data_IF_319837755849
#
_entry.id   IF_319837755849
#
_cell.length_a   1.000
_cell.length_b   1.000
_cell.length_c   1.000
_cell.angle_alpha   90.00
_cell.angle_beta   90.00
_cell.angle_gamma   90.00
#
_symmetry.space_group_name_H-M   'P 1'
#
loop_
_entity.id
_entity.type
_entity.pdbx_description
1 polymer ?
#
# COMPACT_ATOMS: atom_id res chain seq x y z
N UNK A 1 -5.97 -6.95 -2.20
CA UNK A 1 -4.77 -7.29 -2.39
C UNK A 1 -3.93 -7.12 -4.05
N UNK A 2 -4.51 -8.51 -4.67
CA UNK A 2 -4.31 -8.49 -5.80
C UNK A 2 -4.96 -7.93 -6.92
N UNK A 3 -6.27 -7.76 -6.83
CA UNK A 3 -6.92 -6.37 -8.10
C UNK A 3 -6.14 -5.11 -7.80
N UNK A 4 -5.88 -4.54 -6.60
CA UNK A 4 -4.96 -3.38 -6.64
C UNK A 4 -3.73 -3.40 -6.87
N UNK A 5 -2.68 -4.41 -6.93
CA UNK A 5 -1.52 -4.94 -7.82
C UNK A 5 -2.01 -4.66 -9.37
N UNK A 6 -2.58 -5.31 -9.85
CA UNK A 6 -2.82 -5.62 -11.11
C UNK A 6 -3.10 -4.34 -12.01
N UNK A 7 -3.94 -3.42 -11.31
CA UNK A 7 -4.36 -2.03 -11.85
C UNK A 7 -3.19 -0.81 -11.83
N UNK A 8 -1.92 -1.33 -11.10
CA UNK A 8 -0.76 -0.64 -11.08
C UNK A 8 -0.01 -0.40 -12.51
N UNK A 9 -0.35 -1.54 -12.33
CA UNK A 9 0.86 -2.14 -14.11
C UNK A 9 -0.04 -1.05 -14.93
N UNK A 10 -1.41 -1.44 -15.05
CA UNK A 10 -2.22 -0.96 -16.11
C UNK A 10 -2.30 1.07 -16.75
N UNK A 11 -1.65 1.28 -15.40
CA UNK A 11 -1.46 2.88 -15.50
C UNK A 11 -0.70 3.53 -16.66
N UNK A 12 -1.06 4.24 -17.23
CA UNK A 12 0.21 5.03 -18.27
C UNK A 12 0.76 5.86 -17.42
N UNK A 13 2.07 6.26 -18.08
CA UNK A 13 3.47 6.91 -17.65
C UNK A 13 2.02 8.30 -17.66
N UNK A 14 2.72 8.80 -16.59
CA UNK A 14 2.14 10.10 -16.29
C UNK A 14 3.73 10.94 -16.45
N UNK A 15 3.65 12.04 -17.50
CA UNK A 15 4.40 13.12 -17.81
C UNK A 15 4.54 14.11 -17.15
N UNK A 16 5.95 15.10 -16.78
CA UNK A 16 6.05 16.09 -15.55
C UNK A 16 5.08 16.70 -16.34
N UNK A 17 4.72 17.03 -17.65
CA UNK A 17 3.87 18.31 -18.05
C UNK A 17 2.24 17.80 -17.40
N UNK A 18 1.71 17.21 -17.95
CA UNK A 18 0.72 16.57 -17.64
C UNK A 18 0.22 16.48 -15.90
N UNK A 19 1.21 16.30 -15.00
CA UNK A 19 1.05 17.17 -13.60
C UNK A 19 1.20 18.47 -13.01
N UNK A 20 1.84 19.13 -13.87
CA UNK A 20 2.04 20.43 -13.65
C UNK A 20 0.95 21.33 -14.23
N UNK A 21 0.43 20.79 -15.47
CA UNK A 21 -0.99 20.87 -15.61
C UNK A 21 -1.99 20.26 -14.37
N UNK A 22 -2.37 19.48 -14.03
CA UNK A 22 -3.22 18.56 -13.41
C UNK A 22 -3.09 19.78 -11.28
N UNK A 23 -1.94 20.06 -11.21
CA UNK A 23 -1.71 20.83 -10.14
C UNK A 23 -2.45 22.04 -10.48
N UNK A 24 -1.91 22.72 -11.22
CA UNK A 24 -2.36 24.08 -11.55
C UNK A 24 -3.33 23.80 -11.59
N UNK A 25 -4.43 23.27 -11.86
CA UNK A 25 -6.02 22.72 -12.35
C UNK A 25 -6.58 22.73 -10.56
N UNK A 26 -6.12 22.23 -9.70
CA UNK A 26 -6.13 22.25 -8.18
C UNK A 26 -5.68 23.03 -6.90
N UNK A 27 -5.23 24.24 -7.95
CA UNK A 27 -4.10 24.72 -6.86
C UNK A 27 -4.65 25.94 -6.06
N UNK A 28 -6.24 25.98 -6.07
CA UNK A 28 -6.89 26.86 -4.36
C UNK A 28 -6.89 26.16 -3.63
N UNK A 29 -7.02 27.06 -2.59
CA UNK A 29 -6.76 26.84 -1.40
C UNK A 29 -7.83 25.60 -0.53
N UNK A 30 -9.41 25.77 -1.04
CA UNK A 30 -10.38 24.97 -1.35
C UNK A 30 -9.94 23.21 -1.91
N UNK A 31 -9.18 23.01 -2.27
CA UNK A 31 -8.47 21.97 -3.51
C UNK A 31 -7.25 21.30 -2.78
N UNK A 32 -6.63 21.69 -1.26
CA UNK A 32 -5.62 21.44 -0.72
C UNK A 32 -5.54 19.88 -0.63
N UNK A 33 -6.49 19.16 -0.17
CA UNK A 33 -6.64 17.41 -0.17
C UNK A 33 -6.71 16.84 -1.34
N UNK A 34 -6.96 17.14 -2.19
CA UNK A 34 -6.97 17.14 -3.56
C UNK A 34 -5.69 17.29 -4.24
N UNK A 35 -5.05 18.08 -4.08
CA UNK A 35 -3.58 18.70 -4.73
C UNK A 35 -2.63 17.71 -4.11
N UNK A 36 -2.79 17.73 -3.05
CA UNK A 36 -1.59 16.49 -2.19
C UNK A 36 -1.93 14.87 -2.53
N UNK A 37 -3.40 14.69 -2.81
CA UNK A 37 -2.94 13.21 -3.71
C UNK A 37 -2.89 13.55 -4.95
N UNK A 38 -2.74 14.68 -5.78
CA UNK A 38 -2.17 14.51 -6.92
C UNK A 38 -0.70 14.69 -7.06
N UNK A 39 -0.49 15.28 -6.24
CA UNK A 39 1.56 15.13 -6.40
C UNK A 39 2.09 14.45 -5.65
N UNK A 40 1.56 13.50 -4.25
CA UNK A 40 1.95 12.12 -4.10
C UNK A 40 1.55 10.66 -5.06
N UNK A 41 0.53 11.02 -5.84
CA UNK A 41 0.58 9.99 -6.72
C UNK A 41 0.91 9.93 -7.89
N UNK A 42 1.25 11.32 -7.99
CA UNK A 42 1.94 11.67 -9.41
C UNK A 42 3.67 11.25 -9.28
N UNK A 43 4.16 12.24 -8.28
CA UNK A 43 5.65 12.46 -7.91
C UNK A 43 6.04 10.41 -7.59
N UNK A 44 5.33 9.70 -7.36
CA UNK A 44 5.44 8.08 -7.10
C UNK A 44 5.26 7.33 -8.18
N UNK A 45 4.61 7.72 -9.05
CA UNK A 45 4.09 7.37 -10.58
C UNK A 45 5.25 7.14 -11.70
N UNK A 46 5.50 9.14 -11.61
CA UNK A 46 6.77 9.65 -12.44
C UNK A 46 8.09 8.77 -11.90
N UNK A 47 8.41 8.56 -10.80
CA UNK A 47 9.90 7.80 -10.18
C UNK A 47 9.72 6.48 -11.66
N UNK A 48 8.89 5.62 -11.84
CA UNK A 48 8.73 4.99 -12.86
C UNK A 48 9.21 3.79 -11.63
N UNK A 49 9.37 3.31 -11.08
CA UNK A 49 9.43 2.14 -10.67
C UNK A 49 8.66 1.63 -9.14
N UNK A 50 8.75 2.31 -8.79
CA UNK A 50 7.91 2.78 -6.91
C UNK A 50 6.44 1.94 -7.02
N UNK A 51 5.72 2.96 -7.70
CA UNK A 51 4.53 2.12 -8.34
C UNK A 51 4.47 0.89 -8.66
N UNK A 52 5.18 0.29 -9.54
CA UNK A 52 5.22 -0.91 -10.17
C UNK A 52 5.60 -1.66 -9.03
N UNK A 53 6.79 -1.81 -8.25
CA UNK A 53 7.49 -2.15 -7.35
C UNK A 53 6.16 -2.25 -6.13
N UNK A 54 5.50 -1.40 -6.10
CA UNK A 54 4.18 -1.73 -4.90
C UNK A 54 2.83 -2.72 -5.34
N UNK A 55 3.14 -2.52 -6.90
CA UNK A 55 1.96 -3.47 -6.99
C UNK A 55 2.62 -4.71 -7.03
N UNK A 56 3.66 -4.80 -7.35
CA UNK A 56 4.59 -6.49 -7.63
C UNK A 56 4.49 -7.03 -6.08
N UNK A 57 4.88 -6.40 -5.09
CA UNK A 57 4.64 -6.86 -3.53
C UNK A 57 3.19 -7.35 -3.11
N UNK A 58 2.27 -6.16 -3.31
CA UNK A 58 1.09 -6.69 -3.19
C UNK A 58 0.65 -7.72 -3.88
N UNK A 59 1.14 -8.38 -4.78
CA UNK A 59 0.70 -9.48 -6.22
C UNK A 59 1.66 -10.58 -5.19
N UNK A 60 2.44 -10.76 -5.21
CA UNK A 60 3.36 -11.88 -4.10
C UNK A 60 3.11 -11.91 -2.98
N UNK A 61 2.93 -11.52 -2.48
CA UNK A 61 2.55 -11.08 -0.81
C UNK A 61 1.42 -12.06 -0.89
N UNK A 62 0.51 -11.30 -1.01
CA UNK A 62 -0.87 -11.57 -1.40
C UNK A 62 -1.00 -12.91 -2.25
N UNK A 63 -0.27 -13.39 -2.78
CA UNK A 63 -0.45 -14.37 -3.08
C UNK A 63 -0.01 -16.18 -2.46
N UNK A 64 1.21 -15.18 -2.00
CA UNK A 64 1.69 -16.21 -0.71
C UNK A 64 0.67 -16.21 0.09
N UNK A 65 -0.22 -15.45 0.83
CA UNK A 65 -1.58 -15.79 1.55
C UNK A 65 -2.42 -16.43 0.95
N UNK A 66 -2.51 -16.92 -0.17
CA UNK A 66 -3.25 -17.91 -1.02
C UNK A 66 -2.71 -19.54 -0.39
N UNK A 67 -1.21 -19.19 -0.64
CA UNK A 67 -0.67 -20.56 -0.54
C UNK A 67 -0.68 -21.64 1.01
N UNK A 68 -0.66 -20.59 1.45
CA UNK A 68 -1.06 -21.01 3.14
C UNK A 68 0.47 -21.50 3.98
N UNK A 69 1.10 -22.51 3.21
CA UNK A 69 2.38 -22.80 3.65
C UNK A 69 3.62 -21.64 3.96
N UNK A 70 3.01 -20.56 3.44
CA UNK A 70 3.74 -19.25 3.63
C UNK A 70 3.49 -17.89 3.81
N UNK A 71 1.91 -18.66 4.76
CA UNK A 71 1.22 -17.60 5.26
C UNK A 71 1.43 -16.49 5.97
N UNK A 72 2.46 -16.71 6.85
CA UNK A 72 3.02 -15.91 7.70
C UNK A 72 3.87 -14.93 7.47
N UNK A 73 5.18 -15.59 6.46
CA UNK A 73 6.01 -14.08 5.87
C UNK A 73 4.88 -13.45 4.42
N UNK A 74 4.26 -14.30 4.27
CA UNK A 74 2.94 -13.11 3.30
C UNK A 74 2.39 -12.11 4.56
N UNK A 75 1.57 -12.64 5.30
CA UNK A 75 1.02 -11.70 6.28
C UNK A 75 2.29 -10.63 7.02
N UNK A 76 3.03 -11.19 7.09
CA UNK A 76 4.33 -9.90 7.90
C UNK A 76 4.84 -8.75 7.05
N UNK A 77 4.94 -9.25 5.70
CA UNK A 77 5.88 -8.39 4.44
C UNK A 77 4.81 -7.32 4.14
N UNK A 78 3.11 -7.94 3.84
CA UNK A 78 2.40 -7.45 3.57
C UNK A 78 1.64 -6.55 4.60
N UNK A 79 2.15 -6.49 6.08
CA UNK A 79 1.59 -5.57 7.23
C UNK A 79 2.24 -4.16 6.97
N UNK A 80 3.30 -3.97 6.25
CA UNK A 80 3.71 -2.72 6.07
C UNK A 80 3.33 -2.28 4.88
N UNK A 81 3.10 -2.78 3.85
CA UNK A 81 1.90 -2.22 2.86
C UNK A 81 0.64 -2.00 3.21
N UNK A 82 -0.23 -2.95 3.71
CA UNK A 82 -1.57 -2.45 4.67
C UNK A 82 -1.76 -1.41 5.32
N UNK A 83 -0.45 -1.33 6.05
CA UNK A 83 -0.82 -0.05 6.42
C UNK A 83 -0.28 1.41 5.83
N UNK A 84 0.63 1.04 4.84
CA UNK A 84 0.63 2.44 3.88
C UNK A 84 -0.40 2.65 3.10
N UNK A 85 -1.26 1.97 2.59
CA UNK A 85 -2.24 1.91 2.22
C UNK A 85 -3.49 2.46 2.85
N UNK A 86 -3.54 2.12 3.99
CA UNK A 86 -4.48 2.52 4.80
C UNK A 86 -4.02 4.17 5.55
N UNK A 87 -3.04 4.07 5.53
CA UNK A 87 -2.49 5.85 6.27
C UNK A 87 -2.69 6.90 4.77
N UNK A 88 -2.24 6.09 3.44
CA UNK A 88 -2.82 6.59 2.26
C UNK A 88 -4.16 7.05 2.35
N UNK A 89 -5.10 6.36 2.64
CA UNK A 89 -6.61 6.57 2.50
C UNK A 89 -6.94 7.38 3.90
N UNK A 90 -6.38 7.67 4.68
CA UNK A 90 -6.70 8.28 6.00
C UNK A 90 -6.21 9.57 6.34
N UNK A 91 -5.07 10.25 5.72
CA UNK A 91 -4.72 11.20 5.12
C UNK A 91 -4.92 12.03 3.30
N UNK A 92 -4.73 11.41 2.55
CA UNK A 92 -5.42 11.81 1.29
C UNK A 92 -6.65 11.74 0.72
N UNK A 93 -6.85 10.60 1.26
CA UNK A 93 -8.73 10.63 0.78
C UNK A 93 -9.82 10.08 2.09
N UNK A 94 -9.38 10.76 2.90
CA UNK A 94 -10.71 11.02 4.75
C UNK A 94 -11.64 11.26 4.04
N UNK A 95 -12.47 12.24 3.02
CA UNK A 95 -13.92 11.78 2.34
C UNK A 95 -13.78 10.91 1.41
N UNK A 96 -13.58 10.12 1.32
CA UNK A 96 -13.94 8.53 0.47
C UNK A 96 -13.77 7.26 1.78
N UNK A 97 -14.61 7.50 2.85
CA UNK A 97 -15.40 6.63 3.58
C UNK A 97 -15.42 5.16 3.05
N UNK A 98 -15.69 5.31 1.86
CA UNK A 98 -15.91 3.49 1.55
C UNK A 98 -14.62 2.92 1.62
N UNK A 99 -13.62 3.51 1.14
CA UNK A 99 -12.77 3.10 0.82
C UNK A 99 -11.53 3.10 1.81
N UNK A 100 -11.90 4.03 2.56
CA UNK A 100 -10.86 4.06 3.74
C UNK A 100 -11.11 2.61 5.04
N UNK A 101 -13.26 2.34 4.68
CA UNK A 101 -13.36 1.22 5.75
C UNK A 101 -12.75 0.16 5.23
N UNK A 102 -12.91 0.02 3.79
CA UNK A 102 -12.65 -1.25 3.50
C UNK A 102 -10.78 -1.27 3.44
N UNK A 103 -10.09 -0.58 2.98
CA UNK A 103 -8.37 -0.51 3.38
C UNK A 103 -7.79 -0.75 4.95
N UNK A 104 -9.32 0.05 6.05
CA UNK A 104 -9.02 -0.39 7.67
C UNK A 104 -9.27 -1.82 7.46
N UNK A 105 -10.25 -2.13 7.05
CA UNK A 105 -10.31 -3.89 7.32
C UNK A 105 -9.78 -4.67 7.04
N UNK A 106 -9.17 -4.57 5.60
CA UNK A 106 -7.78 -5.28 5.15
C UNK A 106 -6.82 -4.89 6.17
N UNK A 107 -6.50 -3.77 6.50
CA UNK A 107 -5.40 -3.88 7.82
C UNK A 107 -5.49 -4.65 9.06
N UNK A 108 -6.73 -4.64 9.17
CA UNK A 108 -7.25 -5.02 10.86
C UNK A 108 -7.36 -6.92 10.27
N UNK A 109 -7.49 -7.05 9.73
CA UNK A 109 -7.46 -8.59 8.32
C UNK A 109 -6.37 -8.77 8.76
N UNK A 110 -5.21 -8.63 8.12
CA UNK A 110 -3.52 -8.47 8.13
C UNK A 110 -3.33 -8.66 9.63
N UNK A 111 -3.17 -7.64 10.31
CA UNK A 111 -2.82 -7.69 11.32
C UNK A 111 -3.63 -8.88 12.80
N UNK A 112 -4.88 -9.56 12.47
CA UNK A 112 -5.12 -10.75 13.09
C UNK A 112 -4.41 -11.81 12.00
N UNK A 113 -4.22 -11.72 11.33
CA UNK A 113 -3.52 -12.93 10.39
C UNK A 113 -1.66 -13.05 11.13
N UNK A 114 -1.03 -11.81 11.21
CA UNK A 114 -0.10 -11.86 11.96
C UNK A 114 0.30 -12.60 13.16
N UNK A 115 -0.82 -12.24 14.26
CA UNK A 115 -0.73 -12.43 15.59
C UNK A 115 -1.42 -13.83 15.41
N UNK A 116 -2.37 -14.38 14.83
CA UNK A 116 -2.86 -15.75 14.94
C UNK A 116 -1.61 -17.06 14.81
N UNK A 117 -0.20 -16.51 14.19
CA UNK A 117 0.47 -17.14 14.24
C UNK A 117 1.93 -16.60 15.27
N UNK A 118 1.47 -16.78 16.05
CA UNK A 118 2.06 -15.39 17.43
C UNK A 118 3.25 -16.65 17.80
N UNK A 119 3.32 -18.05 18.01
CA UNK A 119 3.97 -18.88 17.97
C UNK A 119 5.57 -18.89 16.98
N UNK A 120 5.13 -18.73 16.02
CA UNK A 120 6.37 -18.47 15.06
C UNK A 120 7.04 -17.02 15.62
N UNK A 121 6.65 -16.20 16.15
CA UNK A 121 7.63 -14.74 16.66
C UNK A 121 8.85 -15.36 17.21
N UNK A 122 8.95 -15.80 18.00
CA UNK A 122 9.88 -16.58 18.84
C UNK A 122 10.90 -16.71 17.63
N UNK A 123 11.19 -16.87 16.40
CA UNK A 123 12.07 -17.42 15.63
C UNK A 123 12.73 -16.40 14.90
N UNK A 124 11.49 -15.03 14.86
CA UNK A 124 11.82 -13.88 14.53
C UNK A 124 12.67 -12.79 15.34
N UNK A 125 12.20 -12.92 16.39
CA UNK A 125 12.55 -11.91 17.86
C UNK A 125 14.10 -12.22 18.49
N UNK A 126 14.10 -13.77 18.78
CA UNK A 126 14.94 -14.77 18.98
C UNK A 126 15.94 -14.62 18.35
N UNK A 127 16.79 -14.18 17.51
CA UNK A 127 18.43 -14.44 17.61
C UNK A 127 19.25 -14.45 18.44
N UNK A 128 19.56 -16.37 19.07
CA UNK A 128 20.66 -16.02 19.73
C UNK A 128 21.66 -15.72 19.41
N UNK A 129 22.09 -14.41 19.89
CA UNK A 129 23.63 -13.66 19.61
C UNK A 129 24.62 -14.50 19.59
N UNK A 130 24.78 -15.34 19.66
CA UNK A 130 26.29 -16.64 19.75
C UNK A 130 25.99 -18.02 20.31
N UNK A 131 26.52 -18.57 19.17
CA UNK A 131 26.66 -20.49 19.67
C UNK A 131 28.05 -20.27 19.72
#
# INVERSE_FOLDING_TARGET
>A
MIYGGVQKFQSPPITPIEVLEKANKFSSPENEPTLQKILYISGVKQTGYFWQVLGFCELLFGFLLIIQITGFVGSLFLLPMTLHIFLFHLFLEADEVGELIQTGGLFAINIALVLKEKEKWKHLLWIKPFQ
#
